data_IF_504543531643
#
_entry.id   IF_504543531643
#
_cell.length_a   1.000
_cell.length_b   1.000
_cell.length_c   1.000
_cell.angle_alpha   90.00
_cell.angle_beta   90.00
_cell.angle_gamma   90.00
#
_symmetry.space_group_name_H-M   'P 1'
#
loop_
_entity.id
_entity.type
_entity.pdbx_description
1 polymer ?
#
# COMPACT_ATOMS: atom_id res chain seq x y z
N UNK A 1 26.97 -9.18 -28.64
CA UNK A 1 25.73 -9.26 -28.14
C UNK A 1 24.84 -10.64 -28.84
N UNK A 2 24.24 -11.84 -28.30
CA UNK A 2 23.80 -12.36 -28.73
C UNK A 2 22.49 -12.38 -28.87
N UNK A 3 22.00 -12.54 -29.91
CA UNK A 3 20.53 -12.15 -30.82
C UNK A 3 19.95 -12.77 -29.85
N UNK A 4 18.42 -12.26 -28.66
CA UNK A 4 17.51 -13.39 -28.00
C UNK A 4 16.98 -14.00 -29.42
N UNK A 5 16.69 -15.35 -29.34
CA UNK A 5 15.68 -16.24 -29.71
C UNK A 5 14.39 -16.20 -29.48
N UNK A 6 13.78 -16.20 -30.24
CA UNK A 6 12.30 -16.19 -29.69
C UNK A 6 11.88 -17.09 -28.22
N UNK A 7 12.39 -17.95 -28.32
CA UNK A 7 12.04 -19.28 -26.95
C UNK A 7 12.73 -18.84 -26.21
N UNK A 8 13.66 -18.31 -25.98
CA UNK A 8 14.48 -17.42 -25.09
C UNK A 8 13.55 -16.33 -24.75
N UNK A 9 13.37 -15.22 -25.13
CA UNK A 9 12.33 -14.58 -24.86
C UNK A 9 11.10 -15.02 -24.52
N UNK A 10 10.36 -15.60 -25.01
CA UNK A 10 9.10 -16.28 -24.30
C UNK A 10 9.48 -16.93 -22.91
N UNK A 11 10.33 -18.07 -22.24
CA UNK A 11 10.58 -18.34 -21.20
C UNK A 11 10.69 -17.08 -20.52
N UNK A 12 11.82 -15.71 -20.55
CA UNK A 12 12.09 -14.94 -20.14
C UNK A 12 10.91 -14.25 -19.52
N UNK A 13 9.84 -14.43 -20.64
CA UNK A 13 8.29 -13.65 -20.45
C UNK A 13 7.27 -14.08 -19.23
N UNK A 14 7.67 -15.27 -19.60
CA UNK A 14 7.03 -16.11 -18.90
C UNK A 14 7.19 -15.93 -16.76
N UNK A 15 8.75 -16.30 -17.19
CA UNK A 15 9.40 -15.40 -15.38
C UNK A 15 9.19 -14.08 -14.99
N UNK A 16 9.31 -13.50 -15.99
CA UNK A 16 9.27 -11.82 -15.72
C UNK A 16 7.82 -11.72 -14.93
N UNK A 17 7.09 -12.20 -15.93
CA UNK A 17 5.83 -12.38 -15.30
C UNK A 17 4.80 -13.05 -13.92
N UNK A 18 5.01 -13.92 -14.18
CA UNK A 18 5.47 -14.78 -13.14
C UNK A 18 5.59 -14.40 -11.47
N UNK A 19 7.06 -13.61 -11.51
CA UNK A 19 7.61 -12.71 -10.47
C UNK A 19 6.87 -11.48 -9.78
N UNK A 20 6.68 -10.74 -11.36
CA UNK A 20 5.90 -9.66 -10.92
C UNK A 20 4.58 -9.96 -10.26
N UNK A 21 3.73 -10.89 -10.59
CA UNK A 21 2.36 -11.08 -10.17
C UNK A 21 2.34 -11.78 -9.11
N UNK A 22 3.49 -12.42 -8.54
CA UNK A 22 3.84 -12.84 -7.16
C UNK A 22 3.84 -11.84 -6.17
N UNK A 23 4.68 -10.76 -6.41
CA UNK A 23 5.07 -9.90 -5.99
C UNK A 23 3.36 -8.81 -5.39
N UNK A 24 2.99 -8.86 -7.37
CA UNK A 24 1.81 -7.97 -6.97
C UNK A 24 0.68 -8.51 -5.92
N UNK A 25 0.55 -9.82 -5.80
CA UNK A 25 -0.52 -10.92 -5.10
C UNK A 25 -0.23 -10.07 -3.58
N UNK A 26 1.28 -10.58 -3.48
CA UNK A 26 1.81 -10.22 -1.59
C UNK A 26 1.32 -8.54 -1.22
N UNK A 27 1.15 -7.90 -2.41
CA UNK A 27 1.13 -6.20 -2.08
C UNK A 27 -0.20 -6.53 -1.48
N UNK A 28 -1.00 -7.10 -2.78
CA UNK A 28 -2.37 -7.14 -2.16
C UNK A 28 -3.05 -7.67 -0.71
N UNK A 29 -2.30 -8.77 -0.76
CA UNK A 29 -2.65 -9.14 0.55
C UNK A 29 -2.04 -8.49 1.91
N UNK A 30 -0.80 -7.75 1.74
CA UNK A 30 -0.43 -6.71 2.92
C UNK A 30 -1.35 -5.16 2.91
N UNK A 31 -1.90 -5.13 1.62
CA UNK A 31 -2.76 -3.76 1.73
C UNK A 31 -4.10 -4.32 2.87
N UNK A 32 -4.33 -5.83 2.70
CA UNK A 32 -5.54 -6.42 3.29
C UNK A 32 -5.67 -6.12 4.69
N UNK A 33 -3.85 -6.51 4.92
CA UNK A 33 -3.87 -6.79 6.34
C UNK A 33 -3.48 -5.69 7.50
N UNK A 34 -3.24 -4.27 6.71
CA UNK A 34 -2.60 -3.22 6.63
C UNK A 34 -4.07 -2.23 7.02
N UNK A 35 -5.19 -2.42 6.25
CA UNK A 35 -6.64 -1.93 6.62
C UNK A 35 -7.26 -2.33 7.80
N UNK A 36 -7.31 -3.87 8.19
CA UNK A 36 -7.74 -4.49 8.98
C UNK A 36 -7.05 -4.10 10.30
N UNK A 37 -5.75 -3.87 10.20
CA UNK A 37 -5.01 -3.88 11.57
C UNK A 37 -5.17 -2.16 11.92
N UNK A 38 -5.80 -1.34 10.98
CA UNK A 38 -6.10 0.20 10.83
C UNK A 38 -7.56 0.11 11.76
N UNK A 39 -8.75 -0.72 10.95
CA UNK A 39 -9.47 -0.69 11.46
C UNK A 39 -10.10 -1.14 12.71
N UNK A 40 -9.03 -2.42 12.95
CA UNK A 40 -9.04 -2.48 14.15
C UNK A 40 -8.52 -1.95 15.79
N UNK A 41 -7.78 -1.01 14.84
CA UNK A 41 -7.24 0.03 16.20
C UNK A 41 -8.07 0.98 16.36
N UNK A 42 -8.77 1.43 15.31
CA UNK A 42 -9.92 2.85 15.42
C UNK A 42 -11.21 2.47 16.16
N UNK A 43 -11.21 1.22 16.22
CA UNK A 43 -12.47 0.51 16.55
C UNK A 43 -11.96 0.29 18.13
N UNK A 44 -10.48 -0.15 18.54
CA UNK A 44 -10.49 -0.16 20.19
C UNK A 44 -9.50 0.89 20.72
N UNK A 45 -9.91 1.88 19.63
CA UNK A 45 -9.47 3.38 20.28
C UNK A 45 -10.10 4.32 22.21
N UNK A 46 -10.90 3.43 22.58
CA UNK A 46 -11.37 3.65 23.72
C UNK A 46 -11.35 2.31 24.41
N UNK A 47 -10.29 1.67 24.80
CA UNK A 47 -10.25 0.56 25.07
C UNK A 47 -11.43 -0.53 25.29
N UNK A 48 -12.08 -0.40 23.96
CA UNK A 48 -13.12 -1.42 23.59
C UNK A 48 -14.39 -0.79 24.93
N UNK A 49 -14.68 0.44 25.01
CA UNK A 49 -15.62 1.14 25.60
C UNK A 49 -17.14 0.84 24.58
N UNK A 50 -16.92 1.43 23.62
CA UNK A 50 -17.53 1.70 22.57
C UNK A 50 -17.86 0.71 21.28
N UNK A 51 -17.58 -0.71 21.20
CA UNK A 51 -16.84 -1.08 19.88
C UNK A 51 -18.06 -1.32 19.28
N UNK A 52 -19.24 -1.85 19.45
CA UNK A 52 -20.72 -1.60 18.26
C UNK A 52 -20.80 -0.19 17.56
N UNK A 53 -20.29 0.57 17.97
CA UNK A 53 -20.89 2.30 17.84
C UNK A 53 -19.48 2.18 16.51
N UNK A 54 -18.27 1.70 17.11
CA UNK A 54 -17.09 2.46 16.49
C UNK A 54 -17.18 1.44 15.14
N UNK A 55 -16.96 0.16 15.52
CA UNK A 55 -17.63 -1.06 14.36
C UNK A 55 -18.14 -0.08 13.31
N UNK A 56 -19.44 -0.11 13.54
CA UNK A 56 -20.56 0.69 12.58
C UNK A 56 -19.45 1.81 11.87
N UNK A 57 -18.98 2.54 12.89
CA UNK A 57 -18.66 3.87 11.78
C UNK A 57 -17.32 3.18 11.14
N UNK A 58 -16.79 2.25 11.42
CA UNK A 58 -15.67 2.10 10.37
C UNK A 58 -15.71 0.92 9.01
N UNK A 59 -17.07 0.40 9.22
CA UNK A 59 -17.41 -0.79 8.42
C UNK A 59 -17.41 -0.13 7.22
N UNK A 60 -18.37 0.49 6.75
CA UNK A 60 -17.76 0.80 4.92
C UNK A 60 -17.07 1.59 4.51
N UNK A 61 -16.27 2.08 5.54
CA UNK A 61 -14.81 2.92 5.12
C UNK A 61 -13.86 2.35 4.40
N UNK A 62 -13.56 2.99 3.21
CA UNK A 62 -12.74 3.23 2.58
C UNK A 62 -11.17 3.34 3.53
N UNK A 63 -9.99 2.59 3.17
CA UNK A 63 -9.02 3.08 3.76
C UNK A 63 -8.35 3.96 3.86
N UNK A 64 -8.76 5.03 2.93
CA UNK A 64 -8.75 6.72 3.05
C UNK A 64 -9.67 7.34 3.98
N UNK A 65 -10.56 6.76 4.06
CA UNK A 65 -11.62 7.32 5.07
C UNK A 65 -11.12 7.15 6.50
N UNK A 66 -10.55 6.41 6.52
CA UNK A 66 -9.54 5.10 8.17
C UNK A 66 -8.95 5.96 8.34
N UNK A 67 -7.67 6.55 7.57
CA UNK A 67 -6.61 7.27 7.51
C UNK A 67 -7.03 8.79 8.00
N UNK A 68 -7.98 9.34 7.85
CA UNK A 68 -8.43 10.58 8.32
C UNK A 68 -9.50 10.65 9.21
N UNK A 69 -9.65 9.38 9.84
CA UNK A 69 -10.46 9.00 11.36
C UNK A 69 -8.80 9.06 12.24
N UNK A 70 -7.95 8.35 11.50
CA UNK A 70 -6.88 8.10 12.78
C UNK A 70 -6.10 9.33 12.86
N UNK A 71 -6.08 10.25 11.93
CA UNK A 71 -5.89 11.87 12.11
C UNK A 71 -6.39 12.94 12.87
N UNK A 72 -7.74 12.51 12.23
CA UNK A 72 -8.64 13.52 13.50
C UNK A 72 -8.64 12.96 15.06
N UNK A 73 -8.15 11.95 15.44
CA UNK A 73 -8.53 11.24 16.54
C UNK A 73 -7.17 11.47 17.60
N UNK A 74 -5.59 11.04 16.42
CA UNK A 74 -4.63 11.64 16.98
C UNK A 74 -4.41 13.08 17.50
N UNK A 75 -4.93 13.75 16.89
CA UNK A 75 -4.85 15.73 16.63
C UNK A 75 -6.28 15.68 17.82
N UNK A 76 -7.01 15.11 18.13
CA UNK A 76 -7.83 15.73 19.21
C UNK A 76 -7.41 14.91 20.39
N UNK A 77 -6.66 13.86 20.73
CA UNK A 77 -6.03 13.34 21.76
C UNK A 77 -4.39 13.80 22.43
N UNK A 78 -3.82 14.28 21.55
CA UNK A 78 -2.40 14.46 21.28
C UNK A 78 -2.03 15.63 20.79
N UNK A 79 -2.86 16.73 20.45
CA UNK A 79 -2.57 17.90 20.22
C UNK A 79 -1.71 19.16 20.87
N UNK A 80 -1.56 18.63 21.86
CA UNK A 80 -0.40 19.33 22.64
C UNK A 80 1.27 18.53 23.15
N UNK A 81 1.19 17.24 22.85
CA UNK A 81 2.26 16.73 22.34
C UNK A 81 3.03 16.65 20.79
N UNK A 82 4.04 17.16 21.12
CA UNK A 82 4.78 17.06 19.43
C UNK A 82 5.54 15.98 19.21
N UNK A 83 5.66 15.51 19.56
CA UNK A 83 6.19 14.22 19.81
C UNK A 83 5.52 12.79 19.16
N UNK A 84 4.21 12.78 19.75
CA UNK A 84 3.37 11.94 19.38
C UNK A 84 2.76 12.13 17.90
N UNK A 85 2.33 13.63 17.78
CA UNK A 85 1.58 14.31 16.39
C UNK A 85 3.36 13.69 15.44
N UNK A 86 4.52 13.98 15.89
CA UNK A 86 4.91 13.93 14.72
C UNK A 86 5.12 12.47 14.26
N UNK A 87 5.26 11.51 15.66
CA UNK A 87 5.48 9.87 14.95
C UNK A 87 4.37 9.18 13.77
N UNK A 88 3.05 9.85 14.74
CA UNK A 88 1.52 9.49 13.49
C UNK A 88 1.59 10.05 12.41
N UNK A 89 1.83 11.42 12.16
CA UNK A 89 2.14 12.34 11.10
C UNK A 89 3.04 11.61 10.17
N UNK A 90 4.14 11.36 10.51
CA UNK A 90 5.08 10.37 9.92
C UNK A 90 4.70 9.03 8.66
N UNK A 91 4.22 8.52 10.37
CA UNK A 91 3.04 6.96 9.69
C UNK A 91 2.18 7.29 8.55
N UNK A 92 1.72 8.75 8.80
CA UNK A 92 0.50 8.30 7.77
C UNK A 92 0.37 8.99 6.44
N UNK A 93 1.46 9.55 6.23
CA UNK A 93 1.99 10.10 5.44
C UNK A 93 2.86 8.98 4.44
N UNK A 94 3.03 8.04 4.96
CA UNK A 94 3.50 6.78 4.31
C UNK A 94 2.91 6.21 4.17
N UNK A 95 1.66 5.92 5.13
CA UNK A 95 0.73 5.11 4.48
C UNK A 95 -0.09 5.30 3.38
N UNK A 96 -0.87 6.87 3.30
CA UNK A 96 -1.39 7.68 2.38
C UNK A 96 -0.13 7.29 1.03
N UNK A 97 0.99 7.08 0.72
CA UNK A 97 1.78 7.58 -0.42
C UNK A 97 1.49 5.69 -0.42
N UNK A 98 1.17 4.95 0.46
CA UNK A 98 1.24 3.39 -0.17
C UNK A 98 -0.06 3.27 -1.11
N UNK A 99 -1.24 3.70 -0.05
CA UNK A 99 -2.54 4.28 -0.60
C UNK A 99 -2.49 4.17 -2.13
N UNK A 100 -1.79 5.57 -2.19
CA UNK A 100 -1.68 6.19 -3.79
C UNK A 100 -1.03 5.18 -4.87
N UNK A 101 0.12 4.26 -4.37
CA UNK A 101 0.61 3.23 -4.91
C UNK A 101 -0.28 1.91 -5.07
N UNK A 102 -0.83 1.33 -4.27
CA UNK A 102 -1.77 0.63 -4.16
C UNK A 102 -2.80 0.78 -5.69
N UNK A 103 -3.25 2.11 -5.59
CA UNK A 103 -4.77 2.54 -6.67
C UNK A 103 -4.26 2.46 -7.72
N UNK A 104 -2.83 2.69 -8.29
CA UNK A 104 -1.75 2.58 -9.57
C UNK A 104 -1.40 1.29 -9.61
N UNK A 105 -0.92 0.30 -8.75
CA UNK A 105 -1.31 -1.30 -8.78
C UNK A 105 -2.71 -1.74 -9.72
N UNK A 106 -3.55 -1.59 -8.74
CA UNK A 106 -4.91 -1.97 -8.94
C UNK A 106 -5.22 -1.52 -10.22
N UNK A 107 -5.45 -0.58 -10.61
CA UNK A 107 -6.27 0.38 -11.54
C UNK A 107 -5.13 0.31 -13.29
N UNK A 108 -4.01 -0.13 -12.50
CA UNK A 108 -3.35 -0.76 -14.04
C UNK A 108 -3.09 -1.62 -14.57
N UNK A 109 -2.36 -1.57 -16.15
CA UNK A 109 -3.03 -2.85 -16.86
C UNK A 109 -1.24 -3.39 -16.68
N UNK A 110 -1.13 -4.35 -16.50
CA UNK A 110 0.02 -4.78 -16.26
C UNK A 110 0.52 -5.87 -17.95
N UNK A 111 1.93 -5.63 -18.42
CA UNK A 111 2.75 -6.59 -19.24
C UNK A 111 4.30 -6.18 -18.90
N UNK A 112 4.50 -7.51 -19.95
CA UNK A 112 6.40 -7.59 -19.09
C UNK A 112 7.01 -6.96 -20.63
N UNK A 113 8.27 -6.35 -20.46
CA UNK A 113 9.19 -5.98 -21.70
C UNK A 113 10.93 -7.01 -20.86
N UNK A 114 10.49 -8.76 -21.24
CA UNK A 114 11.76 -9.31 -21.06
C UNK A 114 12.96 -8.69 -21.39
N UNK A 115 13.44 -8.40 -22.46
CA UNK A 115 14.50 -8.38 -23.30
C UNK A 115 15.44 -6.97 -22.46
N UNK A 116 14.11 -6.07 -21.74
CA UNK A 116 14.40 -5.11 -20.85
C UNK A 116 14.34 -5.49 -19.12
N UNK A 117 13.85 -6.75 -19.58
CA UNK A 117 14.06 -6.87 -17.55
C UNK A 117 13.11 -6.17 -16.66
N UNK A 118 11.99 -5.81 -17.49
CA UNK A 118 10.92 -4.74 -17.23
C UNK A 118 9.52 -5.28 -17.15
N UNK A 119 9.20 -4.69 -15.69
CA UNK A 119 7.40 -4.94 -15.95
C UNK A 119 6.50 -3.47 -15.87
N UNK A 120 5.76 -3.39 -17.08
CA UNK A 120 5.21 -2.41 -17.59
C UNK A 120 3.73 -2.17 -17.01
N UNK A 121 3.61 -0.91 -16.27
CA UNK A 121 1.82 -0.70 -15.82
C UNK A 121 1.92 0.29 -16.45
N UNK A 122 0.72 0.26 -17.29
CA UNK A 122 -0.21 1.57 -18.19
C UNK A 122 -1.59 1.64 -17.01
N UNK A 123 -1.27 3.32 -17.01
CA UNK A 123 -2.81 3.62 -16.13
C UNK A 123 -3.22 4.53 -16.94
N UNK A 124 -4.41 4.96 -17.31
CA UNK A 124 -5.43 5.70 -17.47
C UNK A 124 -6.22 4.65 -18.99
N UNK A 125 -7.04 5.68 -18.95
CA UNK A 125 -7.85 4.58 -20.34
C UNK A 125 -6.95 4.95 -21.80
N UNK A 126 -6.85 3.53 -22.56
CA UNK A 126 -6.41 4.00 -23.80
C UNK A 126 -6.94 5.33 -24.73
N UNK A 127 -5.98 5.59 -25.15
CA UNK A 127 -5.83 7.04 -26.28
C UNK A 127 -6.24 8.19 -25.24
N UNK A 128 -6.59 8.35 -23.89
CA UNK A 128 -6.05 9.76 -23.17
C UNK A 128 -4.75 10.20 -22.98
N UNK A 129 -5.05 11.69 -22.88
CA UNK A 129 -3.53 12.11 -22.53
C UNK A 129 -2.91 11.85 -21.44
N UNK A 130 -3.83 11.61 -20.68
CA UNK A 130 -3.54 10.79 -19.17
C UNK A 130 -3.18 9.84 -18.78
N UNK A 131 -2.91 8.90 -19.87
CA UNK A 131 -1.96 7.30 -20.38
C UNK A 131 -0.55 7.71 -20.09
N UNK A 132 -0.14 7.24 -18.86
CA UNK A 132 0.77 7.11 -18.74
C UNK A 132 1.46 5.65 -18.51
N UNK A 133 2.47 5.30 -18.75
CA UNK A 133 3.87 4.07 -18.49
C UNK A 133 4.53 4.28 -17.61
N UNK A 134 4.86 3.08 -16.56
CA UNK A 134 5.52 3.53 -15.56
C UNK A 134 6.40 1.57 -15.71
N UNK A 135 7.38 1.88 -15.86
CA UNK A 135 8.26 0.67 -16.15
C UNK A 135 8.78 0.27 -14.30
N UNK A 136 8.59 -0.74 -14.41
CA UNK A 136 9.36 -1.38 -12.71
C UNK A 136 10.07 -3.01 -12.89
N UNK A 137 11.24 -2.80 -12.40
CA UNK A 137 12.33 -3.53 -12.01
C UNK A 137 11.66 -4.69 -10.93
N UNK A 138 11.81 -6.15 -10.86
CA UNK A 138 11.42 -6.94 -9.62
C UNK A 138 11.98 -5.88 -8.63
N UNK A 139 13.30 -5.59 -8.17
CA UNK A 139 13.35 -4.77 -7.07
C UNK A 139 12.68 -3.50 -6.78
N UNK A 140 12.08 -2.94 -7.75
CA UNK A 140 11.64 -1.80 -7.45
C UNK A 140 10.03 -2.70 -6.84
N UNK A 141 9.51 -3.57 -7.10
CA UNK A 141 8.33 -3.29 -6.68
C UNK A 141 8.56 -4.60 -5.38
N UNK A 142 9.79 -5.23 -5.05
CA UNK A 142 10.40 -6.01 -3.74
C UNK A 142 9.84 -4.53 -2.84
N UNK A 143 11.34 -3.49 -3.16
CA UNK A 143 11.11 -2.41 -2.53
C UNK A 143 9.41 -2.10 -1.90
N UNK A 144 8.87 -2.13 -2.98
CA UNK A 144 7.54 -1.60 -2.80
C UNK A 144 6.44 -2.51 -1.53
N UNK A 145 6.93 -3.25 -1.60
CA UNK A 145 6.18 -4.60 -0.72
C UNK A 145 7.13 -4.37 0.91
N UNK A 146 7.99 -3.98 0.35
CA UNK A 146 8.55 -4.09 2.08
C UNK A 146 8.83 -2.81 2.67
N UNK A 147 8.49 -1.45 2.06
CA UNK A 147 8.18 -0.43 2.62
C UNK A 147 6.47 -0.79 3.20
N UNK A 148 5.49 -1.69 2.09
CA UNK A 148 3.91 -1.38 2.56
C UNK A 148 4.25 -2.51 4.27
N UNK A 149 5.14 -3.95 3.78
CA UNK A 149 5.11 -4.37 5.18
C UNK A 149 5.52 -3.99 6.31
N UNK A 150 6.14 -2.90 6.21
CA UNK A 150 6.92 -2.02 7.56
C UNK A 150 5.98 -1.26 8.30
N UNK A 151 4.67 -0.95 7.50
CA UNK A 151 3.51 0.45 8.15
C UNK A 151 2.81 -0.77 9.43
N UNK A 152 2.80 -1.54 9.69
CA UNK A 152 2.36 -2.54 10.51
C UNK A 152 2.93 -2.60 11.63
N UNK A 153 3.97 -3.10 11.49
CA UNK A 153 5.11 -3.13 12.79
C UNK A 153 5.18 -1.68 13.24
N UNK A 154 5.60 -0.87 12.27
CA UNK A 154 5.62 0.73 12.80
C UNK A 154 4.24 1.18 13.52
N UNK A 155 3.35 0.93 13.05
CA UNK A 155 1.71 1.47 13.49
C UNK A 155 1.66 0.83 15.05
N UNK A 156 2.19 -0.58 15.12
CA UNK A 156 2.04 -1.25 16.87
C UNK A 156 3.04 -0.53 17.45
N UNK A 157 3.70 -0.29 16.60
CA UNK A 157 5.19 0.37 17.99
C UNK A 157 4.56 1.70 18.25
N UNK A 158 4.14 2.16 17.26
CA UNK A 158 3.19 3.76 17.80
C UNK A 158 2.60 3.55 18.58
N UNK A 159 1.23 2.52 18.20
CA UNK A 159 0.44 2.18 19.67
C UNK A 159 0.63 2.33 20.81
N UNK A 160 1.77 1.37 21.39
CA UNK A 160 2.39 0.88 22.32
C UNK A 160 2.72 2.25 23.19
N UNK A 161 3.25 2.76 22.44
CA UNK A 161 4.23 3.70 23.19
C UNK A 161 3.05 5.39 23.55
N UNK A 162 1.97 5.28 22.39
CA UNK A 162 1.17 6.51 22.24
C UNK A 162 -0.54 5.65 22.13
N UNK A 163 -1.17 5.15 23.24
CA UNK A 163 -2.39 4.88 23.08
C UNK A 163 -3.31 5.43 22.78
N UNK A 164 -4.58 5.79 21.77
CA UNK A 164 -5.29 6.54 21.45
C UNK A 164 -6.22 6.39 22.40
#
# INVERSE_FOLDING_TARGET
>A
MSEWTGQEISTATDELELAAATILGRILFEFGHLEMELALFLVWADNGSNLETLTDAVREDALHAKLCKLEKRVNATYGSSPSALAEFKRWLEEAHAARAQRNEFIHGRWGVAAVNRQVVNVIGIPTSPEQREIRYSIAQLEESLVKLKALRPQLRRIRSKWPL
#
